data_IF_670598230760
#
_entry.id   IF_670598230760
#
_cell.length_a   1.000
_cell.length_b   1.000
_cell.length_c   1.000
_cell.angle_alpha   90.00
_cell.angle_beta   90.00
_cell.angle_gamma   90.00
#
_symmetry.space_group_name_H-M   'P 1'
#
loop_
_entity.id
_entity.type
_entity.pdbx_description
1 polymer ?
#
# COMPACT_ATOMS: atom_id res chain seq x y z
N UNK A 1 23.37 -6.09 -5.33
CA UNK A 1 23.88 -6.43 -4.24
C UNK A 1 23.46 -5.76 -2.92
N UNK A 2 22.50 -6.66 -2.48
CA UNK A 2 22.09 -6.24 -0.81
C UNK A 2 23.10 -5.64 0.00
N UNK A 3 23.18 -4.60 0.53
CA UNK A 3 24.35 -4.80 1.43
C UNK A 3 23.93 -5.63 3.09
N UNK A 4 24.05 -6.51 3.84
CA UNK A 4 23.39 -7.21 4.77
C UNK A 4 24.35 -6.15 5.63
N UNK A 5 23.50 -5.18 6.11
CA UNK A 5 23.73 -3.72 7.06
C UNK A 5 23.39 -4.89 8.27
N UNK A 6 24.66 -4.37 9.38
CA UNK A 6 24.65 -4.75 10.55
C UNK A 6 23.23 -3.77 11.07
N UNK A 7 21.92 -4.62 11.64
CA UNK A 7 21.07 -3.56 11.68
C UNK A 7 20.83 -3.14 13.51
N UNK A 8 21.96 -3.37 14.38
CA UNK A 8 21.93 -3.28 15.61
C UNK A 8 22.51 -1.41 15.60
N UNK A 9 21.34 -0.74 15.38
CA UNK A 9 21.79 0.61 15.72
C UNK A 9 21.47 1.18 17.31
N UNK A 10 21.91 2.18 17.37
CA UNK A 10 21.27 2.80 18.79
C UNK A 10 21.60 4.00 18.65
N UNK A 11 20.53 4.41 19.78
CA UNK A 11 20.93 6.01 19.45
C UNK A 11 22.00 6.85 19.59
N UNK A 12 22.27 8.28 19.12
CA UNK A 12 23.53 8.57 19.32
C UNK A 12 23.77 8.75 20.69
N UNK A 13 22.78 9.14 21.37
CA UNK A 13 22.99 9.21 22.82
C UNK A 13 23.89 8.27 23.69
N UNK A 14 23.26 7.03 23.40
CA UNK A 14 24.60 5.81 24.05
C UNK A 14 25.57 5.00 23.47
N UNK A 15 25.73 5.85 21.85
CA UNK A 15 26.58 5.61 21.13
C UNK A 15 27.68 6.35 22.20
N UNK A 16 27.72 7.24 22.09
CA UNK A 16 28.63 8.19 23.39
C UNK A 16 28.78 7.90 24.60
N UNK A 17 28.14 6.92 24.77
CA UNK A 17 28.73 6.15 26.48
C UNK A 17 29.58 4.67 26.43
N UNK A 18 28.54 4.24 25.13
CA UNK A 18 29.43 2.90 24.81
C UNK A 18 30.79 2.61 24.52
N UNK A 19 31.40 1.93 25.31
CA UNK A 19 33.32 1.87 25.06
C UNK A 19 33.40 1.33 23.52
N UNK A 20 33.90 1.84 22.68
CA UNK A 20 34.55 1.95 21.00
C UNK A 20 35.09 -0.39 21.36
N UNK A 21 35.41 -0.51 22.21
CA UNK A 21 35.46 -2.27 22.18
C UNK A 21 34.50 -3.05 21.79
N UNK A 22 32.80 -2.40 21.94
CA UNK A 22 31.87 -2.82 21.85
C UNK A 22 31.03 -2.59 20.34
N UNK A 23 31.99 -1.88 19.67
CA UNK A 23 31.82 -1.20 17.99
C UNK A 23 32.63 -2.21 16.81
N UNK A 24 31.51 -3.17 15.86
CA UNK A 24 32.07 -3.39 14.70
C UNK A 24 33.49 -2.88 13.92
N UNK A 25 34.25 -2.89 13.98
CA UNK A 25 35.66 -2.50 13.20
C UNK A 25 35.05 -2.20 11.57
N UNK A 26 34.14 -2.99 11.49
CA UNK A 26 33.42 -2.98 9.61
C UNK A 26 32.44 -1.89 9.29
N UNK A 27 31.13 -2.38 10.51
CA UNK A 27 30.02 -1.23 10.09
C UNK A 27 30.23 -0.17 10.94
N UNK A 28 30.51 0.22 11.96
CA UNK A 28 30.57 1.36 13.41
C UNK A 28 30.04 1.01 13.83
N UNK A 29 29.04 0.02 14.14
CA UNK A 29 27.99 -0.27 14.75
C UNK A 29 28.01 -1.21 16.14
N UNK A 30 26.98 -1.31 17.45
CA UNK A 30 27.42 -2.38 18.45
C UNK A 30 27.67 -3.50 17.33
N UNK A 31 28.44 -4.26 18.00
CA UNK A 31 28.19 -6.25 18.05
C UNK A 31 27.42 -6.62 18.01
N UNK A 32 27.14 -7.43 16.64
CA UNK A 32 26.46 -8.24 16.51
C UNK A 32 26.92 -9.84 16.38
N UNK A 33 26.33 -10.45 17.26
CA UNK A 33 27.01 -11.89 16.90
C UNK A 33 28.42 -11.76 17.10
N UNK A 34 29.30 -11.27 18.16
CA UNK A 34 30.39 -10.71 17.71
C UNK A 34 31.93 -12.05 17.60
N UNK A 35 32.39 -11.34 16.63
CA UNK A 35 33.89 -11.99 15.95
C UNK A 35 34.58 -11.61 16.22
N UNK A 36 35.96 -12.22 16.74
CA UNK A 36 37.27 -11.75 17.16
C UNK A 36 37.78 -12.43 15.83
N UNK A 37 38.79 -11.31 14.63
CA UNK A 37 40.03 -11.90 14.57
C UNK A 37 41.23 -12.60 15.56
N UNK A 38 42.65 -13.40 14.65
CA UNK A 38 43.71 -13.66 15.02
C UNK A 38 44.14 -12.21 15.64
N UNK A 39 44.31 -10.58 15.12
CA UNK A 39 44.54 -10.00 15.23
C UNK A 39 43.99 -9.07 16.62
N UNK A 40 43.07 -9.88 17.30
CA UNK A 40 42.26 -8.80 18.42
C UNK A 40 41.11 -8.15 18.02
N UNK A 41 41.16 -7.74 16.84
CA UNK A 41 39.64 -6.41 16.44
C UNK A 41 38.65 -7.46 16.58
N UNK A 42 37.34 -6.94 16.86
CA UNK A 42 36.05 -7.62 16.37
C UNK A 42 35.22 -6.88 15.74
N UNK A 43 34.66 -7.77 14.85
CA UNK A 43 33.70 -7.71 13.86
C UNK A 43 32.08 -8.30 13.85
N UNK A 44 31.04 -7.77 13.65
CA UNK A 44 29.89 -9.02 13.14
C UNK A 44 29.88 -9.79 12.39
N UNK A 45 29.32 -11.12 13.34
CA UNK A 45 29.49 -12.13 12.09
C UNK A 45 29.49 -12.03 10.54
N UNK A 46 28.47 -11.11 10.58
CA UNK A 46 27.59 -10.84 8.90
C UNK A 46 28.48 -9.64 8.47
N UNK A 47 29.90 -9.06 8.74
CA UNK A 47 30.38 -8.04 8.63
C UNK A 47 31.77 -8.93 7.90
N UNK A 48 31.72 -10.08 8.39
CA UNK A 48 33.12 -10.65 8.15
C UNK A 48 33.37 -10.77 6.47
N UNK A 49 31.89 -10.54 6.06
CA UNK A 49 32.18 -10.78 4.19
C UNK A 49 32.90 -9.22 4.01
N UNK A 50 32.96 -8.85 4.38
CA UNK A 50 33.49 -7.24 4.19
C UNK A 50 34.97 -6.85 4.32
N UNK A 51 35.46 -8.15 4.55
CA UNK A 51 36.93 -8.48 4.86
C UNK A 51 38.08 -9.12 3.98
N UNK A 52 36.91 -10.11 3.46
CA UNK A 52 37.73 -9.98 1.71
C UNK A 52 37.89 -9.00 0.79
N UNK A 53 39.16 -9.45 0.19
CA UNK A 53 39.72 -8.41 -0.70
C UNK A 53 39.32 -9.17 -2.18
N UNK A 54 38.61 -8.22 -2.91
CA UNK A 54 38.49 -8.75 -4.55
C UNK A 54 39.25 -10.15 -4.62
N UNK A 55 38.84 -11.49 -5.15
CA UNK A 55 39.17 -12.36 -5.57
C UNK A 55 40.59 -13.17 -4.42
N UNK A 56 40.20 -13.27 -3.58
CA UNK A 56 41.63 -13.68 -2.59
C UNK A 56 40.44 -13.95 -1.39
N UNK A 57 41.31 -15.69 -1.25
CA UNK A 57 40.84 -16.14 0.03
C UNK A 57 41.13 -16.07 1.55
N UNK A 58 41.78 -14.79 1.57
CA UNK A 58 41.95 -14.26 2.54
C UNK A 58 41.53 -13.05 2.91
N UNK A 59 41.23 -13.02 4.60
CA UNK A 59 40.42 -11.82 5.33
C UNK A 59 41.60 -10.37 5.36
N UNK A 60 41.50 -9.53 5.31
CA UNK A 60 42.17 -8.21 6.11
C UNK A 60 41.41 -7.61 7.02
N UNK A 61 42.46 -7.55 7.89
CA UNK A 61 41.93 -6.85 9.03
C UNK A 61 41.45 -4.72 8.67
N UNK A 62 40.05 -4.53 8.95
CA UNK A 62 40.31 -2.74 8.68
C UNK A 62 41.02 -1.90 9.43
N UNK A 63 41.12 -2.38 10.58
CA UNK A 63 42.11 -1.86 11.63
C UNK A 63 43.21 -1.55 11.16
N UNK A 64 44.39 -2.80 11.52
CA UNK A 64 45.93 -3.00 11.60
C UNK A 64 46.32 -3.50 9.83
N UNK A 65 45.50 -3.93 8.91
CA UNK A 65 45.69 -4.39 7.91
C UNK A 65 46.33 -5.84 7.98
N UNK A 66 46.11 -6.71 9.19
CA UNK A 66 46.57 -7.92 9.58
C UNK A 66 46.03 -9.24 8.21
N UNK A 67 46.75 -9.78 7.70
CA UNK A 67 45.81 -11.05 6.37
C UNK A 67 45.85 -12.11 7.70
N UNK A 68 44.79 -12.13 7.48
CA UNK A 68 43.81 -13.94 8.24
C UNK A 68 43.63 -14.76 7.35
N UNK A 69 43.51 -16.27 7.87
CA UNK A 69 42.39 -16.96 6.84
C UNK A 69 41.15 -17.28 7.49
N UNK A 70 40.58 -17.30 7.01
CA UNK A 70 38.58 -17.24 7.74
C UNK A 70 37.89 -18.22 9.17
N UNK A 71 39.76 -19.28 9.01
CA UNK A 71 39.38 -20.13 10.29
C UNK A 71 40.09 -19.95 11.38
N UNK A 72 40.75 -18.61 11.06
CA UNK A 72 41.47 -17.08 12.42
C UNK A 72 40.51 -16.73 12.74
N UNK A 73 39.06 -16.53 12.73
CA UNK A 73 38.44 -15.83 13.03
C UNK A 73 37.04 -16.84 14.11
N UNK A 74 37.10 -15.94 15.20
CA UNK A 74 36.42 -16.92 16.08
C UNK A 74 35.29 -16.20 16.65
N UNK A 75 34.06 -16.99 17.11
CA UNK A 75 32.88 -16.23 17.95
C UNK A 75 33.42 -15.76 19.28
N UNK A 76 33.30 -14.91 19.86
CA UNK A 76 33.29 -14.29 21.21
C UNK A 76 32.35 -14.52 21.81
N UNK A 77 31.92 -15.33 22.63
CA UNK A 77 30.88 -15.56 23.52
C UNK A 77 31.02 -14.53 24.78
N UNK A 78 32.12 -14.20 25.43
CA UNK A 78 32.44 -13.32 26.44
C UNK A 78 32.10 -11.54 25.68
N UNK A 79 32.42 -11.42 24.65
CA UNK A 79 32.19 -9.96 24.09
C UNK A 79 30.74 -10.00 23.54
N UNK A 80 30.10 -11.24 23.31
CA UNK A 80 28.88 -11.26 23.13
C UNK A 80 27.83 -11.50 24.37
N UNK A 81 28.26 -11.57 25.70
CA UNK A 81 27.45 -11.58 26.85
C UNK A 81 27.34 -9.58 27.70
N UNK A 82 28.79 -9.41 27.33
CA UNK A 82 28.72 -7.89 27.31
C UNK A 82 27.97 -7.41 26.80
N UNK A 83 28.35 -7.41 25.77
CA UNK A 83 27.44 -6.29 24.41
C UNK A 83 25.95 -6.57 24.54
N UNK A 84 25.27 -7.73 25.03
CA UNK A 84 23.92 -8.38 25.53
C UNK A 84 23.28 -7.60 26.65
N UNK A 85 24.07 -7.27 27.71
CA UNK A 85 24.12 -6.98 28.92
C UNK A 85 23.59 -5.13 29.11
N UNK A 86 24.48 -4.68 28.05
CA UNK A 86 24.43 -2.95 28.27
C UNK A 86 23.02 -2.61 27.77
N UNK A 87 22.92 -1.56 28.80
CA UNK A 87 21.49 -1.03 29.28
C UNK A 87 21.61 0.36 27.80
N UNK A 88 20.32 0.63 26.64
CA UNK A 88 20.65 1.13 25.55
C UNK A 88 18.97 1.43 25.86
N UNK A 89 18.84 2.91 25.11
CA UNK A 89 17.53 3.04 24.63
C UNK A 89 17.01 2.78 23.01
N UNK A 90 15.64 2.76 22.92
CA UNK A 90 15.17 2.49 21.69
C UNK A 90 15.92 3.48 20.50
N UNK A 91 15.67 2.69 19.53
CA UNK A 91 16.66 3.49 18.37
C UNK A 91 15.48 4.62 18.12
N UNK A 92 14.44 4.53 18.11
CA UNK A 92 13.07 5.22 17.73
C UNK A 92 13.21 6.71 19.35
N UNK A 93 14.59 6.69 20.41
CA UNK A 93 14.04 7.50 21.25
C UNK A 93 13.34 9.07 20.74
N UNK A 94 14.25 9.75 19.60
CA UNK A 94 13.90 10.90 19.13
C UNK A 94 12.63 11.04 18.30
N UNK A 95 11.80 10.22 18.20
CA UNK A 95 10.67 10.06 17.56
C UNK A 95 9.55 9.85 19.26
N UNK A 96 10.19 9.80 20.06
CA UNK A 96 9.23 9.80 21.41
C UNK A 96 9.42 8.12 21.53
N UNK A 97 10.28 7.52 21.75
CA UNK A 97 10.19 6.31 22.36
C UNK A 97 11.00 6.72 23.51
N UNK A 98 10.28 6.19 24.82
CA UNK A 98 10.86 6.12 26.09
C UNK A 98 11.70 4.89 26.46
N UNK A 99 11.54 3.59 25.65
CA UNK A 99 12.04 2.46 26.17
C UNK A 99 13.23 2.05 25.87
N UNK A 100 14.23 1.79 27.44
CA UNK A 100 15.07 2.22 27.48
C UNK A 100 15.26 0.41 28.26
N UNK A 101 16.54 -0.56 27.91
CA UNK A 101 16.70 -1.88 28.05
C UNK A 101 17.75 -2.52 27.99
N UNK A 102 18.28 -4.02 28.38
CA UNK A 102 19.40 -5.11 27.79
C UNK A 102 19.07 -5.11 26.17
N UNK A 103 20.36 -4.91 25.54
CA UNK A 103 20.52 -5.22 23.84
C UNK A 103 19.59 -6.60 23.62
N UNK A 104 19.66 -7.16 24.56
CA UNK A 104 19.39 -8.58 24.46
C UNK A 104 18.21 -8.90 23.92
N UNK A 105 16.68 -7.55 24.65
CA UNK A 105 15.45 -7.12 24.73
C UNK A 105 15.34 -6.24 23.32
N UNK A 106 15.93 -5.57 23.02
CA UNK A 106 15.59 -4.07 22.05
C UNK A 106 15.63 -4.70 20.78
N UNK A 107 15.61 -5.99 19.98
CA UNK A 107 14.82 -6.29 19.09
C UNK A 107 13.66 -6.70 19.32
N UNK A 108 13.40 -7.49 19.79
CA UNK A 108 11.98 -7.84 20.73
C UNK A 108 11.06 -6.66 20.65
N UNK A 109 11.50 -5.69 21.61
CA UNK A 109 10.92 -4.19 21.16
C UNK A 109 11.02 -3.85 19.94
N UNK A 110 11.72 -3.40 19.32
CA UNK A 110 11.90 -3.00 18.23
C UNK A 110 10.80 -3.12 17.29
N UNK A 111 10.61 -4.73 16.83
CA UNK A 111 9.45 -5.31 16.39
C UNK A 111 8.25 -4.96 16.85
N UNK A 112 8.19 -4.83 17.94
CA UNK A 112 6.78 -3.98 18.50
C UNK A 112 6.34 -2.61 19.02
N UNK A 113 7.72 -2.26 18.77
CA UNK A 113 7.32 -0.35 19.44
C UNK A 113 6.58 0.19 18.06
N UNK A 114 5.58 1.12 18.42
CA UNK A 114 4.65 1.91 18.41
C UNK A 114 5.54 2.85 17.24
N UNK A 115 6.88 3.43 17.37
CA UNK A 115 7.32 4.29 16.44
C UNK A 115 7.79 3.89 15.35
N UNK A 116 8.15 2.72 15.23
CA UNK A 116 8.70 1.95 13.96
C UNK A 116 7.79 2.16 12.85
N UNK A 117 8.10 2.96 11.96
CA UNK A 117 7.83 3.47 10.08
C UNK A 117 7.41 1.79 10.02
N UNK A 118 5.86 1.81 9.61
CA UNK A 118 5.94 0.07 8.71
C UNK A 118 5.47 0.69 7.22
N UNK A 119 4.98 0.25 6.31
CA UNK A 119 4.57 0.91 4.94
C UNK A 119 3.21 0.82 5.27
N UNK A 120 2.33 1.48 4.68
CA UNK A 120 0.69 1.27 4.50
C UNK A 120 0.24 0.19 3.66
N UNK A 121 -0.73 -0.65 4.14
CA UNK A 121 -1.13 -2.03 3.75
C UNK A 121 -1.29 -1.50 2.43
N UNK A 122 -1.66 -0.30 1.73
CA UNK A 122 -2.17 -0.21 0.89
C UNK A 122 -0.69 -0.35 -0.32
N UNK A 123 -0.28 -1.22 -1.21
CA UNK A 123 0.66 -0.82 -2.35
C UNK A 123 0.70 0.37 -2.86
N UNK A 124 -0.36 0.78 -3.58
CA UNK A 124 -0.55 1.83 -4.11
C UNK A 124 -0.64 3.50 -3.79
N UNK A 125 -0.75 3.22 -2.00
CA UNK A 125 -0.19 4.39 -0.79
C UNK A 125 0.90 4.82 -1.06
N UNK A 126 2.11 3.84 -0.96
CA UNK A 126 3.51 3.81 -0.87
C UNK A 126 4.01 5.09 0.15
N UNK A 127 3.08 5.59 1.02
CA UNK A 127 3.54 5.88 2.73
C UNK A 127 4.21 5.29 3.57
N UNK A 128 4.69 5.58 4.57
CA UNK A 128 5.42 4.91 5.45
C UNK A 128 4.95 5.84 6.93
N UNK A 129 4.13 4.96 7.62
CA UNK A 129 3.49 5.73 8.67
C UNK A 129 3.71 4.92 10.01
N UNK A 130 3.71 5.60 11.06
CA UNK A 130 4.28 5.28 12.30
C UNK A 130 3.07 3.75 12.71
N UNK A 131 3.65 2.81 13.40
CA UNK A 131 2.80 1.81 13.96
C UNK A 131 1.47 1.74 14.39
N UNK A 132 1.53 3.16 15.80
CA UNK A 132 0.80 3.61 16.74
C UNK A 132 -0.33 4.83 15.18
N UNK A 133 0.18 5.47 14.55
CA UNK A 133 -0.75 5.58 13.34
C UNK A 133 -1.57 5.27 12.21
N UNK A 134 -1.08 3.88 11.78
CA UNK A 134 -1.47 3.35 11.00
C UNK A 134 -2.85 3.31 10.91
N UNK A 135 -3.95 3.40 12.11
CA UNK A 135 -5.07 2.95 11.89
C UNK A 135 -5.91 4.45 12.05
N UNK A 136 -5.54 5.38 12.11
CA UNK A 136 -5.66 6.91 11.70
C UNK A 136 -5.34 7.52 10.47
N UNK A 137 -4.16 6.70 10.04
CA UNK A 137 -3.45 7.08 8.66
C UNK A 137 -4.79 6.69 7.73
N UNK A 138 -5.57 5.33 8.02
CA UNK A 138 -6.33 4.34 6.87
C UNK A 138 -7.50 4.60 7.09
N UNK A 139 -7.78 5.29 7.84
CA UNK A 139 -9.59 5.90 8.13
C UNK A 139 -9.63 7.51 7.32
N UNK A 140 -8.66 8.01 7.78
CA UNK A 140 -8.17 9.45 7.60
C UNK A 140 -7.46 9.96 6.65
N UNK A 141 -6.33 9.95 6.19
CA UNK A 141 -5.46 9.94 5.54
C UNK A 141 -5.21 9.31 4.08
N UNK A 142 -5.85 7.83 4.65
CA UNK A 142 -4.98 7.07 3.20
C UNK A 142 -5.89 7.39 2.20
N UNK A 143 -5.29 7.71 0.93
CA UNK A 143 -5.93 7.79 -0.81
C UNK A 143 -6.32 6.60 -1.58
N UNK A 144 -6.11 5.21 -0.51
CA UNK A 144 -6.77 3.92 -0.62
C UNK A 144 -7.82 3.60 0.53
N UNK A 145 -8.27 4.74 1.11
CA UNK A 145 -9.17 3.79 1.96
C UNK A 145 -10.44 4.13 1.15
N UNK A 146 -11.52 3.35 1.71
CA UNK A 146 -12.94 3.05 1.17
C UNK A 146 -13.48 3.75 1.44
N UNK A 147 -14.18 4.45 0.53
CA UNK A 147 -15.20 5.12 0.58
C UNK A 147 -16.97 4.96 0.15
N UNK A 148 -17.78 5.09 0.23
CA UNK A 148 -19.38 5.37 -0.20
C UNK A 148 -18.94 6.15 -1.51
N UNK A 149 -19.60 5.21 -2.78
CA UNK A 149 -19.75 5.98 -3.96
C UNK A 149 -20.89 6.81 -3.79
N UNK A 150 -21.49 8.05 -4.19
CA UNK A 150 -22.74 9.04 -3.94
C UNK A 150 -23.70 8.50 -4.64
N UNK A 151 -23.52 7.60 -6.07
CA UNK A 151 -24.68 7.25 -6.75
C UNK A 151 -25.07 5.74 -6.01
N UNK A 152 -23.98 4.78 -6.39
CA UNK A 152 -24.24 3.34 -6.78
C UNK A 152 -24.27 3.06 -4.94
N UNK A 153 -23.72 4.09 -3.62
CA UNK A 153 -23.41 3.30 -3.01
C UNK A 153 -22.35 2.43 -2.42
N UNK A 154 -21.90 1.47 -3.13
CA UNK A 154 -20.81 0.87 -3.27
C UNK A 154 -19.69 1.47 -3.21
N UNK A 155 -18.54 0.80 -1.59
CA UNK A 155 -17.36 0.92 -1.21
C UNK A 155 -16.23 0.72 -2.54
N UNK A 156 -15.68 2.00 -2.35
CA UNK A 156 -14.67 2.36 -3.87
C UNK A 156 -13.44 2.73 -3.23
N UNK A 157 -12.12 2.63 -3.02
CA UNK A 157 -11.13 3.02 -3.05
C UNK A 157 -11.05 4.52 -3.13
N UNK A 158 -10.85 6.02 -2.62
CA UNK A 158 -10.86 6.76 -2.98
C UNK A 158 -10.19 7.27 -4.32
N UNK A 159 -9.01 7.06 -4.00
CA UNK A 159 -7.74 7.15 -5.33
C UNK A 159 -8.30 6.54 -6.75
N UNK A 160 -9.42 5.35 -6.39
CA UNK A 160 -10.42 5.24 -7.86
C UNK A 160 -11.51 5.63 -8.25
N UNK A 161 -12.25 6.50 -6.90
CA UNK A 161 -13.63 7.15 -7.26
C UNK A 161 -13.57 7.59 -8.74
N UNK A 162 -12.71 8.30 -9.05
CA UNK A 162 -13.41 9.21 -10.20
C UNK A 162 -13.41 8.47 -11.63
N UNK A 163 -12.50 7.29 -11.73
CA UNK A 163 -12.30 6.64 -12.61
C UNK A 163 -13.73 5.58 -12.38
N UNK A 164 -13.85 5.49 -11.45
CA UNK A 164 -15.31 4.47 -11.45
C UNK A 164 -16.36 5.01 -12.18
N UNK A 165 -16.81 6.80 -11.07
CA UNK A 165 -17.84 7.57 -11.87
C UNK A 165 -17.75 7.66 -13.71
N UNK A 166 -16.44 7.54 -14.21
CA UNK A 166 -16.56 7.94 -15.33
C UNK A 166 -16.98 6.86 -16.16
N UNK A 167 -16.28 5.61 -15.80
CA UNK A 167 -16.31 4.23 -16.42
C UNK A 167 -17.63 2.96 -15.91
N UNK A 168 -17.38 3.10 -14.55
CA UNK A 168 -17.88 1.27 -13.81
C UNK A 168 -19.32 1.79 -13.07
N UNK A 169 -19.51 3.41 -12.57
CA UNK A 169 -20.38 3.32 -12.03
C UNK A 169 -21.94 3.10 -12.37
N UNK A 170 -23.07 2.35 -12.41
CA UNK A 170 -24.09 2.01 -12.72
C UNK A 170 -25.23 2.93 -12.55
N UNK A 171 -25.11 3.59 -11.76
CA UNK A 171 -25.79 4.88 -11.32
C UNK A 171 -25.09 6.19 -11.50
N UNK A 172 -23.67 6.04 -12.23
CA UNK A 172 -23.45 7.73 -11.98
C UNK A 172 -24.28 8.40 -13.31
N UNK A 173 -24.65 9.37 -13.59
CA UNK A 173 -25.54 10.11 -14.29
C UNK A 173 -24.92 10.46 -16.11
N UNK A 174 -25.66 9.65 -16.54
CA UNK A 174 -25.58 9.92 -18.33
C UNK A 174 -26.05 10.89 -18.97
N UNK A 175 -25.44 10.89 -20.11
CA UNK A 175 -26.35 11.91 -20.92
C UNK A 175 -26.66 11.20 -22.23
N UNK A 176 -27.53 11.25 -22.25
CA UNK A 176 -28.15 10.27 -23.90
C UNK A 176 -27.84 11.27 -25.14
N UNK A 177 -26.74 10.67 -26.12
CA UNK A 177 -26.21 11.30 -27.03
C UNK A 177 -27.57 11.76 -28.46
N UNK A 178 -28.78 10.68 -28.33
CA UNK A 178 -29.83 10.80 -28.95
C UNK A 178 -30.68 11.70 -29.08
N UNK A 179 -30.95 11.99 -27.67
CA UNK A 179 -32.25 12.89 -27.33
C UNK A 179 -31.75 14.02 -26.87
N UNK A 180 -30.42 14.50 -26.26
CA UNK A 180 -29.42 14.95 -25.50
C UNK A 180 -30.56 14.94 -23.91
N UNK A 181 -31.01 14.42 -23.44
CA UNK A 181 -31.46 13.93 -22.17
C UNK A 181 -30.07 13.72 -21.43
N UNK A 182 -30.37 14.67 -20.56
CA UNK A 182 -29.51 14.54 -18.76
C UNK A 182 -30.34 13.64 -18.26
N UNK A 183 -29.09 13.40 -16.65
CA UNK A 183 -29.31 12.91 -15.72
C UNK A 183 -29.85 11.60 -16.15
N UNK A 184 -29.63 10.33 -16.90
CA UNK A 184 -29.71 8.57 -17.18
C UNK A 184 -28.64 8.20 -16.23
N UNK A 185 -29.76 7.74 -14.96
CA UNK A 185 -28.37 6.26 -14.55
C UNK A 185 -28.07 5.23 -15.60
N UNK A 186 -26.77 5.44 -15.71
CA UNK A 186 -25.92 4.36 -16.64
C UNK A 186 -26.17 3.33 -17.07
N UNK A 187 -26.75 2.67 -16.37
CA UNK A 187 -27.65 0.89 -16.22
C UNK A 187 -28.74 1.32 -16.84
N UNK A 188 -29.82 2.55 -16.93
CA UNK A 188 -30.93 2.93 -17.55
C UNK A 188 -30.63 3.10 -19.26
N UNK A 189 -29.61 3.26 -19.38
CA UNK A 189 -29.59 4.27 -20.79
C UNK A 189 -29.96 3.02 -21.93
N UNK A 190 -29.53 2.26 -21.77
CA UNK A 190 -29.86 0.81 -22.59
C UNK A 190 -31.56 0.77 -22.58
N UNK A 191 -31.94 0.71 -21.53
CA UNK A 191 -33.53 0.49 -21.54
C UNK A 191 -34.17 2.38 -22.23
N UNK A 192 -33.52 3.17 -21.87
CA UNK A 192 -34.13 4.38 -22.48
C UNK A 192 -34.42 4.22 -23.76
N UNK A 193 -33.14 3.65 -24.35
CA UNK A 193 -32.99 3.78 -26.11
C UNK A 193 -34.08 2.75 -26.44
N UNK A 194 -34.20 1.82 -25.65
CA UNK A 194 -34.66 1.02 -26.78
C UNK A 194 -36.12 1.29 -27.44
N UNK A 195 -35.59 0.75 -28.64
CA UNK A 195 -36.35 0.80 -29.85
C UNK A 195 -38.38 0.69 -29.06
N UNK A 196 -38.34 -0.02 -29.07
CA UNK A 196 -39.71 -0.91 -28.63
C UNK A 196 -40.16 -0.13 -27.22
N UNK A 197 -39.72 -0.09 -26.29
CA UNK A 197 -40.71 0.12 -25.19
C UNK A 197 -39.51 1.03 -24.07
N UNK A 198 -38.74 1.38 -24.94
CA UNK A 198 -37.68 3.02 -24.12
C UNK A 198 -38.42 4.18 -24.51
N UNK A 199 -38.34 5.28 -23.72
CA UNK A 199 -38.73 6.47 -23.58
C UNK A 199 -37.93 7.49 -24.16
N UNK A 200 -37.01 7.55 -25.14
CA UNK A 200 -36.41 8.28 -25.83
C UNK A 200 -36.65 8.84 -26.96
N UNK A 201 -36.43 10.14 -27.14
CA UNK A 201 -37.31 10.94 -27.93
C UNK A 201 -36.35 10.86 -29.47
N UNK A 202 -35.36 10.82 -29.52
CA UNK A 202 -34.29 10.66 -30.85
C UNK A 202 -34.37 8.81 -31.31
N UNK A 203 -35.20 8.03 -30.51
CA UNK A 203 -34.79 6.56 -31.25
C UNK A 203 -36.31 6.37 -31.80
N UNK A 204 -36.10 6.15 -32.94
CA UNK A 204 -37.25 5.66 -33.78
C UNK A 204 -38.12 4.06 -33.68
N UNK A 205 -38.89 3.61 -33.14
CA UNK A 205 -39.20 2.45 -32.86
C UNK A 205 -40.56 1.91 -33.30
N UNK A 206 -40.87 0.40 -33.80
CA UNK A 206 -41.75 0.31 -34.44
C UNK A 206 -43.03 0.75 -33.44
N UNK A 207 -44.29 0.57 -34.18
CA UNK A 207 -45.34 1.02 -33.82
C UNK A 207 -45.99 0.16 -32.67
N UNK A 208 -46.22 0.71 -31.56
CA UNK A 208 -46.62 -0.06 -29.96
C UNK A 208 -47.40 -1.37 -30.18
N UNK A 209 -48.83 -1.68 -31.35
CA UNK A 209 -49.54 -2.55 -31.56
C UNK A 209 -48.64 -3.46 -32.73
N UNK A 210 -47.57 -2.97 -33.51
CA UNK A 210 -47.72 -4.40 -34.53
C UNK A 210 -47.19 -5.63 -33.56
N UNK A 211 -46.96 -5.78 -32.42
CA UNK A 211 -47.15 -7.55 -32.44
C UNK A 211 -48.41 -7.80 -31.78
N UNK A 212 -49.39 -6.57 -31.98
CA UNK A 212 -50.48 -7.04 -32.13
C UNK A 212 -51.55 -7.24 -33.23
N UNK A 213 -50.48 -7.27 -34.75
CA UNK A 213 -51.26 -6.95 -35.20
C UNK A 213 -51.62 -5.96 -36.54
N UNK A 214 -50.92 -4.93 -36.03
CA UNK A 214 -50.80 -3.98 -36.55
C UNK A 214 -50.03 -3.43 -37.83
N UNK A 215 -50.84 -3.40 -38.94
CA UNK A 215 -49.99 -3.60 -40.27
C UNK A 215 -49.77 -2.54 -40.72
N UNK A 216 -49.13 -1.16 -39.94
CA UNK A 216 -48.12 -0.16 -40.72
C UNK A 216 -46.76 -0.61 -39.82
N UNK A 217 -46.16 -0.67 -40.84
CA UNK A 217 -44.56 -0.80 -40.95
C UNK A 217 -43.71 0.72 -40.63
N UNK A 218 -44.14 1.42 -40.32
CA UNK A 218 -43.39 2.71 -40.26
C UNK A 218 -43.05 2.86 -38.83
N UNK A 219 -41.63 3.33 -38.82
CA UNK A 219 -41.00 3.68 -37.76
C UNK A 219 -41.67 4.92 -37.18
N UNK A 220 -41.99 5.14 -35.75
CA UNK A 220 -42.68 6.21 -35.33
C UNK A 220 -41.47 6.72 -33.78
N UNK A 221 -41.65 8.45 -33.80
CA UNK A 221 -41.07 9.03 -32.79
C UNK A 221 -41.66 8.68 -31.55
N UNK A 222 -41.37 8.94 -30.37
CA UNK A 222 -41.78 8.33 -28.87
C UNK A 222 -42.89 9.31 -28.84
N UNK A 223 -42.93 10.27 -29.29
CA UNK A 223 -43.59 11.57 -29.24
C UNK A 223 -45.08 11.26 -29.91
N UNK A 224 -45.00 10.58 -31.01
CA UNK A 224 -46.05 9.40 -32.01
C UNK A 224 -46.73 8.67 -31.58
N UNK A 225 -45.40 7.67 -30.66
CA UNK A 225 -46.34 6.36 -30.08
C UNK A 225 -46.91 7.16 -28.75
N UNK A 226 -46.64 7.65 -27.97
CA UNK A 226 -47.43 8.39 -27.09
C UNK A 226 -48.78 9.04 -27.48
N UNK A 227 -48.78 10.01 -28.13
CA UNK A 227 -50.35 10.05 -28.84
C UNK A 227 -50.92 9.03 -29.03
N UNK A 228 -50.16 8.17 -30.26
CA UNK A 228 -51.23 6.47 -30.58
C UNK A 228 -51.69 6.01 -28.99
N UNK A 229 -51.02 6.39 -28.14
CA UNK A 229 -51.42 5.44 -27.04
C UNK A 229 -52.44 5.94 -26.28
N UNK A 230 -52.31 7.10 -26.23
CA UNK A 230 -52.88 8.09 -25.69
C UNK A 230 -54.54 8.17 -26.61
N UNK A 231 -54.41 8.41 -27.58
CA UNK A 231 -55.58 8.29 -28.78
C UNK A 231 -56.85 7.16 -28.51
N UNK A 232 -56.01 6.17 -27.32
CA UNK A 232 -56.68 4.70 -27.65
C UNK A 232 -57.44 4.47 -26.09
N UNK A 233 -56.53 5.06 -25.20
CA UNK A 233 -57.35 5.47 -23.74
C UNK A 233 -58.58 5.86 -23.41
N UNK A 234 -59.17 6.74 -24.56
CA UNK A 234 -60.34 7.12 -25.09
C UNK A 234 -61.41 6.36 -25.33
N UNK A 235 -61.20 4.91 -25.96
CA UNK A 235 -61.67 4.48 -26.71
C UNK A 235 -61.84 3.14 -25.70
N UNK A 236 -62.37 3.32 -24.59
CA UNK A 236 -62.84 1.85 -23.44
C UNK A 236 -64.00 1.94 -24.39
N UNK A 237 -64.49 0.42 -25.07
CA UNK A 237 -65.85 0.13 -25.47
C UNK A 237 -67.07 0.41 -24.50
N UNK A 238 -68.32 0.58 -24.60
CA UNK A 238 -69.33 0.11 -23.72
C UNK A 238 -69.54 -0.87 -22.99
#
# INVERSE_FOLDING_TARGET
>A
MKERICETKVPRKDKERIGAKYMCNSCGLLLRDAMQAVCGHFYCNSCLTNLFLNGTSKMTCLQDKTEFLPNEVFPDNFMRREVQALVVHCTFLDDGCQWKGEVRHLENHTNSCEFLKIPCVHPECGMQVKKADLTEHLEKECKCRLENCGFCKSQINLNKMKLHHEKECPAYPVVCEKCSKDDIPRAKLLHHQDPVMGDCDGVQGPCPFAQIGCSKTEVLTNNQRKSIWSKRTLITPP
#
